data_IF_223259001123
#
_entry.id   IF_223259001123
#
_cell.length_a   1.000
_cell.length_b   1.000
_cell.length_c   1.000
_cell.angle_alpha   90.00
_cell.angle_beta   90.00
_cell.angle_gamma   90.00
#
_symmetry.space_group_name_H-M   'P 1'
#
loop_
_entity.id
_entity.type
_entity.pdbx_description
1 polymer ?
#
# COMPACT_ATOMS: atom_id res chain seq x y z
N UNK A 1 -23.36 -23.72 50.45
CA UNK A 1 -22.13 -24.63 50.14
C UNK A 1 -21.54 -23.88 49.26
N UNK A 2 -19.93 -23.51 50.34
CA UNK A 2 -18.92 -22.92 49.64
C UNK A 2 -18.59 -22.95 48.09
N UNK A 3 -17.54 -22.35 47.55
CA UNK A 3 -16.86 -21.46 47.80
C UNK A 3 -16.74 -20.44 46.36
N UNK A 4 -15.69 -19.34 46.39
CA UNK A 4 -14.87 -18.99 45.40
C UNK A 4 -14.17 -19.32 44.63
N UNK A 5 -13.72 -18.76 42.99
CA UNK A 5 -12.76 -18.34 42.52
C UNK A 5 -12.81 -17.97 41.01
N UNK A 6 -11.93 -16.68 40.97
CA UNK A 6 -12.05 -15.88 39.20
C UNK A 6 -10.83 -16.58 38.75
N UNK A 7 -11.05 -16.60 37.26
CA UNK A 7 -10.06 -16.56 36.41
C UNK A 7 -10.45 -16.05 34.82
N UNK A 8 -9.69 -15.06 34.70
CA UNK A 8 -9.17 -14.19 33.50
C UNK A 8 -8.43 -14.68 32.49
N UNK A 9 -8.76 -15.30 31.13
CA UNK A 9 -7.66 -14.95 30.51
C UNK A 9 -8.25 -15.37 28.86
N UNK A 10 -8.05 -14.42 28.19
CA UNK A 10 -7.01 -14.26 27.32
C UNK A 10 -7.33 -14.63 26.33
N UNK A 11 -7.29 -14.22 24.86
CA UNK A 11 -6.92 -14.81 23.48
C UNK A 11 -7.45 -15.85 22.61
N UNK A 12 -8.67 -15.35 22.23
CA UNK A 12 -9.30 -15.88 20.73
C UNK A 12 -7.92 -15.42 19.60
N UNK A 13 -7.43 -16.26 19.39
CA UNK A 13 -6.39 -16.09 17.58
C UNK A 13 -7.31 -16.37 16.46
N UNK A 14 -8.14 -15.43 16.00
CA UNK A 14 -8.60 -15.30 14.70
C UNK A 14 -7.49 -16.17 13.53
N UNK A 15 -8.17 -16.77 13.06
CA UNK A 15 -7.54 -17.40 12.08
C UNK A 15 -7.72 -17.14 10.43
N UNK A 16 -7.13 -16.28 10.23
CA UNK A 16 -7.16 -15.60 8.82
C UNK A 16 -6.86 -16.76 7.79
N UNK A 17 -8.01 -17.25 7.57
CA UNK A 17 -8.15 -18.01 5.93
C UNK A 17 -7.77 -17.30 5.11
N UNK A 18 -6.50 -16.90 4.01
CA UNK A 18 -6.64 -16.81 2.88
C UNK A 18 -6.62 -17.98 1.78
N UNK A 19 -7.81 -17.85 1.51
CA UNK A 19 -7.69 -18.56 -0.21
C UNK A 19 -7.24 -18.47 -1.26
N UNK A 20 -6.07 -18.90 -1.58
CA UNK A 20 -5.58 -19.13 -3.03
C UNK A 20 -5.97 -19.16 -4.08
N UNK A 21 -6.70 -17.35 -4.27
CA UNK A 21 -7.16 -17.43 -5.37
C UNK A 21 -6.08 -17.17 -6.93
N UNK A 22 -6.84 -17.57 -8.47
CA UNK A 22 -5.88 -18.08 -9.59
C UNK A 22 -4.84 -16.97 -9.48
N UNK A 23 -3.39 -17.30 -9.48
CA UNK A 23 -2.52 -16.40 -10.47
C UNK A 23 -2.91 -16.13 -12.22
N UNK A 24 -3.92 -14.91 -12.19
CA UNK A 24 -3.93 -14.64 -13.17
C UNK A 24 -2.89 -13.69 -13.49
N UNK A 25 -2.14 -13.77 -14.80
CA UNK A 25 -0.92 -13.04 -14.95
C UNK A 25 -1.24 -11.51 -14.85
N UNK A 26 -1.09 -10.81 -14.18
CA UNK A 26 -1.53 -9.46 -13.92
C UNK A 26 -0.74 -8.62 -14.94
N UNK A 27 -1.27 -8.15 -15.97
CA UNK A 27 -0.58 -6.75 -16.71
C UNK A 27 -0.12 -5.79 -16.28
N UNK A 28 0.87 -5.74 -15.65
CA UNK A 28 1.57 -4.32 -14.81
C UNK A 28 0.48 -3.72 -15.46
N UNK A 29 -0.16 -2.98 -15.22
CA UNK A 29 -0.84 -1.42 -15.11
C UNK A 29 0.48 -0.08 -15.03
N UNK A 30 0.30 0.62 -16.01
CA UNK A 30 1.33 1.79 -15.53
C UNK A 30 1.54 2.25 -14.37
N UNK A 31 2.08 2.51 -13.52
CA UNK A 31 2.60 3.38 -12.26
C UNK A 31 2.04 4.27 -11.84
N UNK A 32 1.30 5.37 -11.23
CA UNK A 32 1.74 6.16 -9.76
C UNK A 32 2.31 6.14 -8.82
N UNK A 33 3.52 6.96 -8.82
CA UNK A 33 4.42 7.02 -7.68
C UNK A 33 4.11 8.73 -7.31
N UNK A 34 3.68 8.94 -6.13
CA UNK A 34 4.00 10.34 -5.20
C UNK A 34 5.36 10.22 -5.11
N UNK A 35 5.34 11.70 -4.91
CA UNK A 35 6.55 12.21 -4.03
C UNK A 35 6.61 14.09 -3.53
N UNK A 36 7.86 14.49 -3.35
CA UNK A 36 7.85 15.92 -2.62
C UNK A 36 8.68 16.89 -4.17
N UNK A 37 8.35 16.55 -5.28
CA UNK A 37 9.02 17.29 -5.78
C UNK A 37 10.23 17.75 -6.02
N UNK A 38 11.22 18.66 -6.54
CA UNK A 38 12.44 18.87 -6.86
C UNK A 38 13.52 17.75 -7.16
N UNK A 39 14.64 18.11 -6.69
CA UNK A 39 15.91 17.39 -6.94
C UNK A 39 15.40 15.76 -6.11
N UNK A 40 15.11 15.67 -5.01
CA UNK A 40 14.42 14.55 -4.37
C UNK A 40 13.56 13.65 -5.11
N UNK A 41 12.49 14.15 -6.13
CA UNK A 41 12.29 13.22 -7.01
C UNK A 41 12.93 13.16 -8.16
N UNK A 42 13.89 13.77 -8.46
CA UNK A 42 14.65 13.51 -9.72
C UNK A 42 15.40 12.82 -9.56
N UNK A 43 16.39 12.90 -7.92
CA UNK A 43 16.68 11.53 -8.06
C UNK A 43 16.23 10.05 -7.57
N UNK A 44 15.08 9.69 -7.23
CA UNK A 44 13.87 8.59 -7.58
C UNK A 44 13.60 8.21 -8.54
N UNK A 45 13.54 9.09 -9.99
CA UNK A 45 13.25 8.63 -10.69
C UNK A 45 14.55 8.06 -12.01
N UNK A 46 15.85 8.85 -11.77
CA UNK A 46 17.08 8.32 -11.82
C UNK A 46 17.71 6.94 -11.19
N UNK A 47 17.21 6.55 -10.08
CA UNK A 47 17.68 5.46 -8.98
C UNK A 47 16.68 4.64 -9.59
N UNK A 48 15.35 4.65 -9.46
CA UNK A 48 14.11 3.48 -9.01
C UNK A 48 13.69 3.86 -10.43
N UNK A 49 12.90 4.79 -10.52
CA UNK A 49 11.71 4.73 -12.15
C UNK A 49 12.58 4.05 -13.09
N UNK A 50 13.81 4.76 -13.62
CA UNK A 50 14.23 4.22 -15.40
C UNK A 50 14.92 3.25 -15.04
N UNK A 51 15.21 2.36 -13.97
CA UNK A 51 15.50 1.18 -13.82
C UNK A 51 14.46 -0.07 -14.00
N UNK A 52 13.75 0.82 -13.25
CA UNK A 52 11.95 -0.33 -13.30
C UNK A 52 11.11 -0.34 -14.66
N UNK A 53 11.53 0.91 -15.28
CA UNK A 53 10.95 1.58 -16.34
C UNK A 53 11.27 0.37 -17.78
N UNK A 54 12.48 0.54 -17.35
CA UNK A 54 13.46 -0.51 -18.53
C UNK A 54 13.38 -1.72 -18.46
N UNK A 55 13.19 -1.81 -17.59
CA UNK A 55 13.21 -3.70 -16.83
C UNK A 55 11.74 -4.26 -17.31
N UNK A 56 10.67 -3.13 -17.49
CA UNK A 56 8.92 -3.75 -17.43
C UNK A 56 8.64 -3.53 -18.59
N UNK A 57 9.02 -2.15 -19.75
CA UNK A 57 8.52 -1.83 -20.75
C UNK A 57 7.50 -0.97 -20.06
N UNK A 58 7.11 -0.68 -19.02
CA UNK A 58 5.66 -0.08 -18.47
C UNK A 58 6.21 1.60 -17.78
N UNK A 59 5.18 2.52 -17.80
CA UNK A 59 5.31 3.18 -17.49
C UNK A 59 5.49 4.18 -16.02
N UNK A 60 5.64 5.20 -15.65
CA UNK A 60 5.70 5.82 -14.03
C UNK A 60 5.45 6.90 -14.55
N UNK A 61 3.97 7.19 -14.03
CA UNK A 61 3.52 8.85 -13.51
C UNK A 61 3.54 9.18 -12.54
N UNK A 62 4.63 10.33 -11.88
CA UNK A 62 5.30 10.89 -11.08
C UNK A 62 4.40 12.12 -10.47
N UNK A 63 4.14 11.88 -9.49
CA UNK A 63 2.83 13.22 -8.59
C UNK A 63 3.58 13.76 -7.76
N UNK A 64 3.14 15.05 -7.27
CA UNK A 64 3.40 15.45 -6.35
C UNK A 64 2.37 15.51 -5.37
N UNK A 65 2.89 15.32 -3.78
CA UNK A 65 1.92 14.88 -2.78
C UNK A 65 2.88 15.62 -1.47
N UNK A 66 1.84 16.67 -0.99
CA UNK A 66 2.07 17.48 0.35
C UNK A 66 2.20 17.05 1.48
N UNK A 67 2.40 15.50 1.94
CA UNK A 67 2.56 14.64 2.86
C UNK A 67 1.83 14.54 4.28
N UNK A 68 0.09 15.13 3.48
CA UNK A 68 -0.78 14.89 4.94
C UNK A 68 -1.45 13.54 4.26
N UNK A 69 -1.27 12.54 6.15
CA UNK A 69 -2.09 11.70 5.79
C UNK A 69 -3.31 11.76 5.86
N UNK A 70 -3.89 12.53 6.07
CA UNK A 70 -5.77 13.23 6.01
C UNK A 70 -5.75 12.76 4.17
N UNK A 71 -5.57 13.60 3.36
CA UNK A 71 -5.16 13.54 2.08
C UNK A 71 -5.84 12.17 1.32
N UNK A 72 -4.07 10.88 1.70
CA UNK A 72 -4.61 9.54 1.55
C UNK A 72 -5.91 8.83 2.22
N UNK A 73 -5.63 8.96 3.44
CA UNK A 73 -7.15 8.40 4.32
C UNK A 73 -8.29 8.74 3.44
N UNK A 74 -8.56 9.75 3.04
CA UNK A 74 -9.61 10.47 2.26
C UNK A 74 -9.65 9.65 0.89
N UNK A 75 -8.85 9.78 0.23
CA UNK A 75 -8.66 9.06 -0.94
C UNK A 75 -9.19 7.57 -1.23
N UNK A 76 -8.43 6.77 0.09
CA UNK A 76 -8.81 5.42 0.00
C UNK A 76 -10.39 5.24 1.11
N UNK A 77 -10.62 5.99 1.88
CA UNK A 77 -12.10 6.02 2.08
C UNK A 77 -12.94 6.32 1.30
N UNK A 78 -12.98 6.94 0.25
CA UNK A 78 -13.77 7.78 -0.67
C UNK A 78 -13.83 6.69 -1.75
N UNK A 79 -13.13 5.77 -1.87
CA UNK A 79 -12.53 4.69 -3.07
C UNK A 79 -12.72 5.76 -4.39
N UNK A 80 -12.09 6.61 -4.26
CA UNK A 80 -11.52 7.78 -5.04
C UNK A 80 -10.17 7.84 -4.96
N UNK A 81 -9.30 6.88 -5.81
CA UNK A 81 -7.87 7.29 -5.57
C UNK A 81 -7.40 8.08 -6.66
N UNK A 82 -6.86 9.26 -7.09
CA UNK A 82 -6.54 9.98 -8.10
C UNK A 82 -5.11 9.66 -8.55
N UNK A 83 -4.30 8.91 -7.68
CA UNK A 83 -2.66 8.43 -8.12
C UNK A 83 -2.70 7.34 -8.17
#
# INVERSE_FOLDING_TARGET
MNIHSKLVALGTVSILAISVGGIGAASAADLTVTSWGGAYTASQQKAYGAPWEAKTGKKIHWENYNGGLGEVKTQVESGAVNW
#
